data_IF_990651933533
#
_entry.id   IF_990651933533
#
_cell.length_a   1.000
_cell.length_b   1.000
_cell.length_c   1.000
_cell.angle_alpha   90.00
_cell.angle_beta   90.00
_cell.angle_gamma   90.00
#
_symmetry.space_group_name_H-M   'P 1'
#
loop_
_entity.id
_entity.type
_entity.pdbx_description
1 polymer ?
#
# COMPACT_ATOMS: atom_id res chain seq x y z
N UNK A 1 -55.18 51.60 2.15
CA UNK A 1 -54.19 50.93 1.70
C UNK A 1 -53.50 49.86 2.29
N UNK A 2 -54.14 48.89 1.02
CA UNK A 2 -54.08 47.16 1.42
C UNK A 2 -52.57 46.79 1.35
N UNK A 3 -51.42 46.31 1.87
CA UNK A 3 -50.14 45.72 2.35
C UNK A 3 -50.67 44.63 1.64
N UNK A 4 -50.47 43.42 0.70
CA UNK A 4 -50.63 42.63 -0.16
C UNK A 4 -49.05 41.59 0.44
N UNK A 5 -49.12 41.12 1.60
CA UNK A 5 -47.80 40.27 1.69
C UNK A 5 -47.62 38.90 0.53
N UNK A 6 -46.80 39.32 0.15
CA UNK A 6 -46.59 38.15 -0.84
C UNK A 6 -45.75 37.21 -0.13
N UNK A 7 -45.92 35.72 -0.01
CA UNK A 7 -45.42 34.59 0.77
C UNK A 7 -44.57 34.24 -0.44
N UNK A 8 -43.47 34.76 -0.06
CA UNK A 8 -42.31 34.04 -0.83
C UNK A 8 -42.22 32.46 -0.17
N UNK A 9 -42.74 31.67 -1.29
CA UNK A 9 -42.39 29.73 -0.59
C UNK A 9 -41.03 29.51 -0.69
N UNK A 10 -40.30 29.75 0.28
CA UNK A 10 -39.27 28.63 0.07
C UNK A 10 -39.00 27.89 -0.38
N UNK A 11 -38.65 27.55 -1.65
CA UNK A 11 -38.41 26.19 -2.30
C UNK A 11 -37.32 25.56 -1.13
N UNK A 12 -38.36 23.87 -0.73
CA UNK A 12 -36.86 22.89 0.19
C UNK A 12 -36.25 22.43 -0.58
N UNK A 13 -34.74 23.02 0.13
CA UNK A 13 -33.82 22.31 -0.88
C UNK A 13 -33.86 21.13 -0.58
N UNK A 14 -33.73 20.04 -1.47
CA UNK A 14 -33.63 18.50 -1.13
C UNK A 14 -32.19 18.48 -1.25
N UNK A 15 -32.20 17.31 -0.24
CA UNK A 15 -30.60 16.64 -0.55
C UNK A 15 -30.40 15.30 -0.43
N UNK A 16 -29.73 15.16 -1.51
CA UNK A 16 -29.21 13.43 -1.66
C UNK A 16 -27.84 13.20 -1.85
N UNK A 17 -26.80 12.36 -0.93
CA UNK A 17 -25.94 12.37 -1.39
C UNK A 17 -25.71 10.29 -0.74
N UNK A 18 -24.84 9.84 -1.98
CA UNK A 18 -24.47 8.31 -1.62
C UNK A 18 -23.19 8.59 -0.67
N UNK A 19 -22.85 8.17 0.55
CA UNK A 19 -22.02 8.99 1.38
C UNK A 19 -21.00 7.61 1.32
N UNK A 20 -21.52 6.37 0.88
CA UNK A 20 -20.35 5.12 1.30
C UNK A 20 -20.83 3.98 0.08
N UNK A 21 -19.13 3.46 -0.48
CA UNK A 21 -19.89 2.08 -1.37
C UNK A 21 -19.38 2.52 -3.20
N UNK A 22 -18.74 1.96 -4.23
CA UNK A 22 -18.37 1.67 -5.12
C UNK A 22 -19.39 2.59 -6.35
N UNK A 23 -19.54 3.43 -6.75
CA UNK A 23 -19.98 3.73 -7.99
C UNK A 23 -20.09 3.02 -9.16
N UNK A 24 -19.17 2.69 -9.03
CA UNK A 24 -18.63 1.20 -10.17
C UNK A 24 -17.76 -0.06 -9.18
N UNK A 25 -18.60 -0.78 -9.07
CA UNK A 25 -18.03 -2.06 -8.20
C UNK A 25 -17.55 -3.12 -9.38
N UNK A 26 -16.52 -3.31 -9.36
CA UNK A 26 -15.80 -4.27 -9.94
C UNK A 26 -15.77 -5.55 -8.68
N UNK A 27 -16.67 -6.64 -9.47
CA UNK A 27 -16.46 -8.02 -8.23
C UNK A 27 -15.96 -9.02 -9.13
N UNK A 28 -15.24 -9.98 -8.62
CA UNK A 28 -15.06 -11.48 -8.85
C UNK A 28 -16.01 -12.64 -9.03
N UNK A 29 -15.54 -13.59 -9.80
CA UNK A 29 -16.49 -14.35 -10.61
C UNK A 29 -17.51 -15.23 -8.83
N UNK A 30 -16.76 -15.32 -7.51
CA UNK A 30 -17.47 -15.92 -6.57
C UNK A 30 -18.31 -14.59 -6.01
N UNK A 31 -18.87 -13.31 -6.20
CA UNK A 31 -19.31 -12.62 -6.01
C UNK A 31 -18.90 -11.99 -4.85
N UNK A 32 -19.99 -11.15 -4.25
CA UNK A 32 -19.96 -10.24 -2.74
C UNK A 32 -20.71 -9.52 -2.40
N UNK A 33 -20.72 -9.02 -1.33
CA UNK A 33 -21.35 -7.79 -0.94
C UNK A 33 -21.39 -6.85 -0.58
N UNK A 34 -21.99 -5.36 -0.72
CA UNK A 34 -21.47 -3.83 -0.48
C UNK A 34 -22.10 -3.28 -0.08
N UNK A 35 -22.62 -3.13 1.34
CA UNK A 35 -23.21 -1.61 1.68
C UNK A 35 -23.12 -0.40 0.87
N UNK A 36 -24.07 0.23 1.11
CA UNK A 36 -24.20 1.89 0.77
C UNK A 36 -25.21 2.70 1.76
N UNK A 37 -24.39 3.59 2.05
CA UNK A 37 -25.28 4.81 2.75
C UNK A 37 -25.53 5.71 2.09
N UNK A 38 -26.81 6.51 2.58
CA UNK A 38 -27.85 7.27 1.74
C UNK A 38 -28.04 8.35 2.78
N UNK A 39 -27.73 9.63 2.42
CA UNK A 39 -28.08 11.08 3.46
C UNK A 39 -28.82 11.39 2.40
N UNK A 40 -30.09 11.66 3.17
CA UNK A 40 -31.26 12.45 2.51
C UNK A 40 -32.50 12.81 2.95
N UNK A 41 -32.82 14.08 3.09
CA UNK A 41 -33.84 14.83 4.00
C UNK A 41 -35.22 14.42 2.99
N UNK A 42 -35.16 13.39 1.94
CA UNK A 42 -36.44 13.17 1.32
C UNK A 42 -36.48 11.69 0.97
N UNK A 43 -37.46 11.06 0.80
CA UNK A 43 -37.78 9.96 0.38
C UNK A 43 -36.91 9.20 -0.89
N UNK A 44 -36.10 8.32 -1.33
CA UNK A 44 -35.61 7.78 -2.28
C UNK A 44 -35.70 6.22 -2.40
N UNK A 45 -35.37 5.68 -3.71
CA UNK A 45 -35.84 4.73 -4.19
C UNK A 45 -34.43 4.48 -5.40
N UNK A 46 -34.30 2.72 -5.14
CA UNK A 46 -33.55 2.16 -6.36
C UNK A 46 -34.80 1.62 -7.71
N UNK A 47 -34.32 2.36 -8.64
CA UNK A 47 -34.61 1.73 -9.93
C UNK A 47 -33.56 1.11 -10.77
N UNK A 48 -33.60 -0.02 -11.83
CA UNK A 48 -33.30 -1.06 -12.19
C UNK A 48 -33.96 -1.70 -13.69
N UNK A 49 -33.14 -1.45 -14.61
CA UNK A 49 -33.42 -1.66 -16.18
C UNK A 49 -32.81 -3.44 -15.97
N UNK A 50 -33.12 -4.38 -15.71
CA UNK A 50 -32.68 -5.89 -15.91
C UNK A 50 -31.80 -6.13 -15.06
N UNK A 51 -31.56 -5.59 -13.69
CA UNK A 51 -31.38 -7.00 -12.17
C UNK A 51 -31.50 -8.54 -13.33
N UNK A 52 -30.81 -8.88 -13.15
CA UNK A 52 -30.84 -10.57 -13.18
C UNK A 52 -31.02 -11.12 -12.07
N UNK A 53 -31.54 -12.47 -11.93
CA UNK A 53 -31.20 -13.18 -10.72
C UNK A 53 -29.98 -13.22 -10.12
N UNK A 54 -29.11 -13.05 -10.81
CA UNK A 54 -27.25 -12.82 -10.21
C UNK A 54 -27.50 -11.50 -9.16
N UNK A 55 -28.11 -10.29 -9.03
CA UNK A 55 -27.46 -8.92 -8.09
C UNK A 55 -29.20 -9.20 -7.43
N UNK A 56 -28.89 -8.74 -6.36
CA UNK A 56 -30.09 -8.18 -5.38
C UNK A 56 -29.81 -7.19 -4.81
N UNK A 57 -30.54 -5.76 -4.52
CA UNK A 57 -30.50 -5.04 -3.47
C UNK A 57 -31.83 -5.74 -2.35
N UNK A 58 -31.43 -4.53 -1.33
CA UNK A 58 -32.54 -4.47 -0.07
C UNK A 58 -32.22 -3.77 1.07
N UNK A 59 -33.07 -2.92 1.85
CA UNK A 59 -34.05 -2.26 1.25
C UNK A 59 -33.98 -1.36 -0.33
N UNK A 60 -35.08 -1.68 -0.94
CA UNK A 60 -35.30 -0.69 -2.70
C UNK A 60 -35.32 0.62 -2.46
N UNK A 61 -35.67 1.38 -1.15
CA UNK A 61 -36.28 2.42 -0.77
C UNK A 61 -36.27 2.88 0.84
N UNK A 62 -36.15 4.05 0.97
CA UNK A 62 -36.09 5.07 2.10
C UNK A 62 -36.76 6.19 2.34
N UNK A 63 -37.17 6.75 3.30
CA UNK A 63 -38.25 8.01 3.32
C UNK A 63 -37.16 9.05 3.70
N UNK A 64 -35.95 8.54 3.97
CA UNK A 64 -35.06 9.59 4.48
C UNK A 64 -33.28 8.83 4.16
N UNK A 65 -32.69 9.57 5.18
CA UNK A 65 -31.53 8.75 5.02
C UNK A 65 -31.28 7.89 5.72
N UNK A 66 -30.98 6.64 5.42
CA UNK A 66 -30.55 5.23 4.80
C UNK A 66 -29.71 4.08 4.39
N UNK A 67 -30.14 2.99 4.68
CA UNK A 67 -28.80 1.95 3.86
C UNK A 67 -29.33 1.00 2.97
N UNK A 68 -28.66 0.41 2.34
CA UNK A 68 -29.04 -0.40 1.67
C UNK A 68 -27.76 -1.05 0.74
N UNK A 69 -28.36 -2.95 0.65
CA UNK A 69 -27.04 -3.46 0.52
C UNK A 69 -27.38 -4.17 -0.62
N UNK A 70 -26.20 -4.18 -1.50
CA UNK A 70 -26.50 -5.09 -2.90
C UNK A 70 -25.79 -6.66 -2.55
N UNK A 71 -25.83 -7.73 -3.10
CA UNK A 71 -25.76 -9.11 -2.87
C UNK A 71 -25.49 -9.66 -4.52
N UNK A 72 -24.23 -9.81 -4.50
CA UNK A 72 -23.81 -10.51 -6.09
C UNK A 72 -23.22 -12.00 -5.87
N UNK A 73 -24.32 -13.03 -6.48
CA UNK A 73 -23.87 -14.32 -6.43
C UNK A 73 -22.88 -14.71 -7.47
N UNK A 74 -22.26 -15.58 -6.90
CA UNK A 74 -21.63 -16.19 -7.94
C UNK A 74 -22.28 -16.41 -9.67
N UNK A 75 -20.81 -15.88 -9.98
CA UNK A 75 -21.00 -16.14 -11.30
C UNK A 75 -20.39 -17.12 -12.33
N UNK A 76 -20.74 -18.57 -12.42
CA UNK A 76 -20.91 -20.01 -13.28
C UNK A 76 -20.21 -19.85 -14.82
N UNK A 77 -20.37 -18.90 -15.60
CA UNK A 77 -20.06 -18.26 -16.87
C UNK A 77 -18.48 -18.27 -16.76
N UNK A 78 -17.79 -17.94 -17.93
CA UNK A 78 -16.61 -18.12 -17.99
C UNK A 78 -16.86 -16.34 -18.69
N UNK A 79 -18.18 -15.77 -18.89
CA UNK A 79 -18.63 -14.72 -19.42
C UNK A 79 -18.50 -13.11 -18.12
N UNK A 80 -17.70 -12.12 -18.48
CA UNK A 80 -18.53 -10.91 -17.24
C UNK A 80 -19.74 -10.69 -18.13
N UNK A 81 -20.36 -10.13 -16.68
CA UNK A 81 -21.80 -9.55 -16.70
C UNK A 81 -21.80 -8.29 -15.76
N UNK A 82 -22.72 -7.46 -16.35
CA UNK A 82 -22.52 -5.76 -15.79
C UNK A 82 -24.16 -5.62 -15.84
N UNK A 83 -24.19 -4.87 -14.61
CA UNK A 83 -26.06 -4.23 -14.04
C UNK A 83 -25.46 -2.89 -13.70
N UNK A 84 -26.59 -1.86 -14.75
CA UNK A 84 -26.62 -0.51 -13.60
C UNK A 84 -28.01 -0.66 -12.58
N UNK A 85 -27.49 0.28 -11.75
CA UNK A 85 -28.77 1.01 -11.16
C UNK A 85 -28.88 2.25 -10.82
N UNK A 86 -29.84 2.19 -11.22
CA UNK A 86 -30.59 4.44 -10.67
C UNK A 86 -31.29 4.23 -8.91
N UNK A 87 -30.17 5.40 -8.12
CA UNK A 87 -30.42 5.61 -7.42
C UNK A 87 -30.80 7.09 -7.26
N UNK A 88 -32.24 7.15 -6.56
CA UNK A 88 -33.04 8.90 -7.28
C UNK A 88 -33.26 9.08 -6.19
N UNK A 89 -34.06 10.42 -5.86
CA UNK A 89 -34.54 10.85 -5.07
C UNK A 89 -36.65 10.22 -5.75
N UNK A 90 -37.51 10.15 -4.78
CA UNK A 90 -38.67 9.43 -5.50
C UNK A 90 -39.38 10.60 -6.01
N UNK A 91 -39.52 10.63 -7.41
CA UNK A 91 -40.14 11.46 -7.93
C UNK A 91 -39.89 12.59 -8.67
N UNK A 92 -38.17 12.32 -8.59
CA UNK A 92 -37.02 13.52 -9.40
C UNK A 92 -36.71 12.67 -10.84
N UNK A 93 -35.77 12.95 -11.83
CA UNK A 93 -35.21 12.63 -12.90
C UNK A 93 -33.94 13.14 -12.43
N UNK A 94 -33.00 12.73 -11.49
CA UNK A 94 -31.82 12.84 -11.22
C UNK A 94 -30.68 11.53 -9.97
N UNK A 95 -30.95 10.67 -11.20
CA UNK A 95 -30.32 9.54 -10.36
C UNK A 95 -28.81 9.43 -10.50
N UNK A 96 -27.95 8.87 -8.77
CA UNK A 96 -26.51 8.60 -8.85
C UNK A 96 -26.89 7.03 -9.56
N UNK A 97 -26.16 6.78 -10.74
CA UNK A 97 -25.78 5.52 -11.02
C UNK A 97 -24.56 4.47 -10.36
N UNK A 98 -24.87 3.51 -9.94
CA UNK A 98 -24.16 2.53 -9.50
C UNK A 98 -24.25 1.29 -10.68
N UNK A 99 -22.78 1.15 -11.07
CA UNK A 99 -22.58 0.07 -12.14
C UNK A 99 -21.73 -1.07 -11.68
N UNK A 100 -22.06 -2.75 -11.35
CA UNK A 100 -21.62 -3.39 -10.88
C UNK A 100 -21.48 -4.17 -12.30
N UNK A 101 -19.49 -4.37 -12.04
CA UNK A 101 -19.40 -5.05 -13.28
C UNK A 101 -18.76 -7.01 -12.62
N UNK A 102 -19.61 -7.73 -12.92
CA UNK A 102 -18.91 -8.65 -12.37
C UNK A 102 -18.27 -10.20 -13.75
N UNK A 103 -16.84 -10.76 -12.81
CA UNK A 103 -15.96 -10.99 -13.56
C UNK A 103 -16.54 -12.93 -13.93
N UNK A 104 -16.71 -13.55 -15.34
CA UNK A 104 -16.73 -14.62 -15.02
C UNK A 104 -15.37 -15.35 -14.94
N UNK A 105 -16.03 -16.74 -14.51
CA UNK A 105 -14.85 -17.57 -13.95
C UNK A 105 -13.73 -17.81 -15.29
N UNK A 106 -12.59 -17.67 -14.33
CA UNK A 106 -11.43 -17.84 -15.44
C UNK A 106 -11.65 -19.51 -15.82
N UNK A 107 -11.59 -19.32 -17.05
CA UNK A 107 -11.20 -21.02 -17.67
C UNK A 107 -10.06 -21.39 -17.57
N UNK A 108 -8.81 -20.45 -16.97
CA UNK A 108 -7.04 -20.44 -16.87
C UNK A 108 -7.39 -21.56 -16.08
N UNK A 109 -7.29 -23.08 -15.99
CA UNK A 109 -6.77 -23.65 -14.99
C UNK A 109 -5.92 -23.03 -13.70
N UNK A 110 -6.12 -22.89 -12.67
CA UNK A 110 -5.03 -22.42 -11.69
C UNK A 110 -4.10 -23.49 -11.47
N UNK A 111 -2.69 -22.95 -12.42
CA UNK A 111 -1.50 -23.37 -12.76
C UNK A 111 -0.97 -24.50 -11.11
N UNK A 112 -0.99 -25.49 -11.36
CA UNK A 112 -0.24 -26.17 -10.48
C UNK A 112 0.73 -25.77 -9.40
N UNK A 113 0.41 -25.41 -8.08
CA UNK A 113 1.37 -25.28 -6.97
C UNK A 113 3.01 -26.05 -7.45
N UNK A 114 3.84 -25.37 -7.94
CA UNK A 114 5.70 -25.68 -8.42
C UNK A 114 5.99 -26.32 -7.10
N UNK A 115 6.11 -27.82 -7.09
CA UNK A 115 6.46 -28.47 -6.20
C UNK A 115 7.69 -28.59 -5.91
N UNK A 116 8.93 -27.69 -6.44
CA UNK A 116 10.06 -27.01 -6.07
C UNK A 116 9.85 -25.57 -5.24
N UNK A 117 8.53 -24.77 -5.21
CA UNK A 117 8.04 -23.80 -4.08
C UNK A 117 6.82 -24.02 -3.97
N UNK A 118 6.29 -24.65 -2.97
CA UNK A 118 5.52 -25.37 -2.04
C UNK A 118 4.74 -24.18 -1.80
N UNK A 119 4.71 -22.91 -1.73
CA UNK A 119 4.29 -21.88 0.05
C UNK A 119 3.41 -20.71 -1.07
N UNK A 120 2.26 -20.80 -0.98
CA UNK A 120 1.33 -20.16 -1.86
C UNK A 120 1.57 -18.32 -0.92
N UNK A 121 1.51 -17.34 -2.48
CA UNK A 121 2.26 -15.98 -1.66
C UNK A 121 1.39 -15.29 -0.61
N UNK A 122 -0.07 -15.51 -0.51
CA UNK A 122 -0.80 -15.42 0.88
C UNK A 122 -0.97 -16.25 2.12
N UNK A 123 0.02 -17.47 2.02
CA UNK A 123 -0.58 -18.52 3.16
C UNK A 123 0.71 -18.02 4.10
N UNK A 124 1.13 -17.47 4.50
CA UNK A 124 1.69 -16.82 5.37
C UNK A 124 2.23 -15.57 6.09
N UNK A 125 1.97 -15.05 7.29
CA UNK A 125 2.43 -13.81 7.82
C UNK A 125 4.12 -12.84 7.18
N UNK A 126 3.66 -12.05 6.54
CA UNK A 126 4.34 -11.10 6.43
C UNK A 126 3.91 -9.65 6.61
N UNK A 127 5.56 -8.64 6.92
CA UNK A 127 5.22 -7.57 7.06
C UNK A 127 6.04 -6.38 6.50
N UNK A 128 5.98 -5.81 5.33
CA UNK A 128 7.03 -4.81 5.24
C UNK A 128 7.38 -5.25 3.95
N UNK A 129 6.73 -5.83 2.77
CA UNK A 129 7.47 -6.89 1.76
C UNK A 129 7.92 -5.87 0.82
N UNK A 130 9.28 -6.06 0.98
CA UNK A 130 10.26 -5.67 -0.41
C UNK A 130 10.63 -6.64 -1.33
N UNK A 131 9.86 -7.06 -2.51
CA UNK A 131 10.25 -7.82 -3.71
C UNK A 131 11.36 -7.31 -4.50
N UNK A 132 12.44 -8.19 -4.48
CA UNK A 132 13.47 -7.96 -5.37
C UNK A 132 13.41 -8.65 -7.05
N UNK A 133 13.32 -8.08 -8.06
CA UNK A 133 13.45 -9.28 -9.17
C UNK A 133 14.48 -8.95 -9.76
N UNK A 134 15.33 -10.29 -9.59
CA UNK A 134 16.54 -10.13 -9.92
C UNK A 134 16.62 -10.75 -11.28
N UNK A 135 17.47 -10.10 -12.07
CA UNK A 135 16.97 -9.79 -14.45
C UNK A 135 18.28 -10.78 -14.26
N UNK A 136 19.17 -11.31 -13.64
CA UNK A 136 20.31 -12.24 -13.76
C UNK A 136 19.68 -13.50 -13.35
N UNK A 137 19.06 -14.47 -12.11
CA UNK A 137 18.53 -15.27 -12.09
C UNK A 137 17.29 -15.43 -12.56
N UNK A 138 16.62 -14.14 -13.42
CA UNK A 138 15.00 -14.41 -13.12
C UNK A 138 14.13 -15.14 -12.20
N UNK A 139 14.55 -14.91 -10.70
CA UNK A 139 14.17 -15.21 -9.50
C UNK A 139 13.61 -13.64 -9.11
N UNK A 140 12.19 -13.89 -8.15
CA UNK A 140 12.00 -12.95 -7.10
C UNK A 140 12.54 -13.46 -5.77
N UNK A 141 13.78 -12.06 -5.09
CA UNK A 141 13.53 -12.43 -3.44
C UNK A 141 12.88 -11.27 -2.60
N UNK A 142 12.49 -12.00 -1.49
CA UNK A 142 11.39 -11.62 -0.33
C UNK A 142 12.44 -11.42 0.65
N UNK A 143 12.98 -10.93 1.34
CA UNK A 143 14.03 -10.63 2.33
C UNK A 143 12.10 -10.50 3.87
N UNK A 144 12.44 -11.29 4.81
CA UNK A 144 11.23 -11.20 5.66
C UNK A 144 12.14 -11.39 7.10
N UNK A 145 11.31 -10.33 7.92
CA UNK A 145 12.29 -10.44 9.52
C UNK A 145 11.85 -11.68 9.82
N UNK A 146 12.49 -11.84 11.16
CA UNK A 146 12.35 -13.36 12.17
C UNK A 146 11.01 -13.14 12.59
N UNK A 147 10.04 -11.70 13.03
CA UNK A 147 8.59 -12.50 13.49
C UNK A 147 8.00 -13.19 12.39
N UNK A 148 8.42 -13.18 10.83
CA UNK A 148 7.36 -14.08 10.26
C UNK A 148 6.77 -14.94 10.24
N UNK A 149 5.94 -15.81 9.81
CA UNK A 149 5.51 -17.13 10.44
C UNK A 149 5.97 -17.96 9.02
N UNK A 150 6.50 -17.55 8.11
CA UNK A 150 7.63 -18.65 6.98
C UNK A 150 8.56 -19.20 7.72
N UNK A 151 9.27 -18.38 8.56
CA UNK A 151 10.62 -19.33 9.69
C UNK A 151 10.20 -18.82 10.93
N UNK A 152 10.40 -19.98 11.84
CA UNK A 152 10.91 -19.76 12.67
C UNK A 152 12.28 -19.33 12.93
N UNK A 153 13.03 -18.35 13.07
CA UNK A 153 14.06 -17.68 13.15
C UNK A 153 14.04 -17.81 14.56
N UNK A 154 15.39 -17.05 14.78
CA UNK A 154 16.21 -16.99 16.30
C UNK A 154 15.51 -14.81 15.71
N UNK A 155 15.47 -14.12 17.09
CA UNK A 155 15.34 -13.09 16.66
C UNK A 155 16.44 -12.08 16.07
N UNK A 156 17.56 -12.85 15.96
CA UNK A 156 18.38 -11.40 15.18
C UNK A 156 18.99 -12.32 13.96
N UNK A 157 17.42 -12.87 12.95
CA UNK A 157 17.96 -13.75 11.92
C UNK A 157 16.96 -12.78 11.30
N UNK A 158 17.87 -12.82 9.81
CA UNK A 158 16.44 -12.22 8.53
C UNK A 158 16.54 -13.17 7.68
N UNK A 159 15.28 -14.05 6.85
CA UNK A 159 15.18 -15.25 6.04
C UNK A 159 15.24 -14.83 4.91
N UNK A 160 15.58 -15.25 3.85
CA UNK A 160 14.94 -15.15 2.45
C UNK A 160 13.51 -16.19 1.65
N UNK A 161 12.79 -15.64 1.18
CA UNK A 161 11.68 -16.50 0.59
C UNK A 161 12.07 -16.09 -1.30
N UNK A 162 11.89 -17.16 -2.19
CA UNK A 162 12.74 -17.53 -2.80
C UNK A 162 11.34 -17.80 -4.23
N UNK A 163 10.96 -16.61 -5.48
CA UNK A 163 10.12 -17.14 -6.44
C UNK A 163 10.29 -16.79 -7.79
N UNK A 164 9.27 -17.56 -8.87
CA UNK A 164 9.90 -17.55 -10.07
C UNK A 164 8.49 -16.90 -10.58
N UNK A 165 7.62 -16.76 -9.90
CA UNK A 165 6.12 -16.38 -10.45
C UNK A 165 5.59 -15.17 -9.84
N UNK A 166 6.15 -15.22 -8.46
CA UNK A 166 4.94 -14.19 -7.38
C UNK A 166 4.49 -15.46 -6.40
N UNK A 167 3.52 -16.08 -7.30
CA UNK A 167 2.89 -16.43 -6.62
C UNK A 167 3.18 -17.59 -5.60
N UNK A 168 3.75 -18.86 -6.15
CA UNK A 168 4.82 -19.87 -5.56
C UNK A 168 6.00 -19.91 -4.61
N UNK A 169 6.30 -19.44 -3.41
CA UNK A 169 7.40 -19.44 -3.03
C UNK A 169 8.06 -20.33 -2.54
N UNK A 170 9.22 -20.63 -2.42
CA UNK A 170 10.31 -21.55 -1.62
C UNK A 170 10.83 -20.49 -0.44
N UNK A 171 11.36 -21.68 0.47
CA UNK A 171 12.18 -21.44 1.85
C UNK A 171 13.73 -21.29 1.19
N UNK A 172 14.42 -19.73 0.70
CA UNK A 172 15.63 -19.51 0.51
C UNK A 172 16.47 -19.97 1.73
N UNK A 173 16.09 -19.96 2.75
CA UNK A 173 17.37 -19.98 4.47
C UNK A 173 17.45 -18.58 4.96
N UNK A 174 18.28 -19.04 5.85
CA UNK A 174 18.68 -17.45 6.86
C UNK A 174 19.84 -16.84 5.74
N UNK A 175 18.95 -15.38 5.38
CA UNK A 175 20.09 -14.66 4.24
C UNK A 175 20.64 -13.98 5.12
N UNK A 176 20.61 -13.37 6.52
CA UNK A 176 21.64 -12.37 7.52
C UNK A 176 20.97 -13.29 9.12
N UNK A 177 22.32 -13.31 9.55
CA UNK A 177 22.30 -13.32 11.21
C UNK A 177 23.43 -12.47 11.87
N UNK A 178 22.62 -11.71 12.84
CA UNK A 178 23.75 -10.85 13.28
C UNK A 178 25.00 -11.36 14.43
N UNK A 179 25.80 -11.18 14.38
CA UNK A 179 26.78 -11.92 14.60
C UNK A 179 26.83 -10.83 16.10
N UNK A 180 27.24 -11.67 17.60
CA UNK A 180 27.29 -10.94 18.94
C UNK A 180 27.81 -9.55 19.17
N UNK A 181 29.08 -9.38 18.33
CA UNK A 181 29.50 -7.81 18.27
C UNK A 181 28.65 -6.61 17.41
N UNK A 182 27.30 -7.55 16.24
CA UNK A 182 26.49 -6.74 15.94
C UNK A 182 25.93 -5.21 16.76
N UNK A 183 25.63 -4.18 16.15
CA UNK A 183 25.13 -3.36 17.27
C UNK A 183 23.30 -3.03 18.00
N UNK A 184 22.66 -3.71 16.69
CA UNK A 184 21.46 -4.33 16.25
C UNK A 184 21.11 -5.40 17.27
N UNK A 185 20.26 -5.30 18.36
CA UNK A 185 19.98 -6.23 18.87
C UNK A 185 18.68 -6.81 18.98
N UNK A 186 17.77 -5.81 18.10
CA UNK A 186 16.28 -6.19 18.33
C UNK A 186 15.97 -5.59 16.41
N UNK A 187 14.80 -5.73 16.54
CA UNK A 187 13.82 -5.01 15.39
C UNK A 187 14.20 -5.04 14.15
N UNK A 188 14.51 -6.25 13.93
CA UNK A 188 14.94 -7.13 12.54
C UNK A 188 13.89 -6.95 11.71
N UNK A 189 13.59 -5.41 11.48
CA UNK A 189 12.60 -5.11 10.54
C UNK A 189 12.72 -3.95 9.18
N UNK A 190 11.56 -4.28 7.68
CA UNK A 190 12.25 -3.80 6.83
C UNK A 190 13.20 -3.91 5.87
N UNK A 191 13.51 -5.29 5.19
CA UNK A 191 14.83 -5.49 4.87
C UNK A 191 14.82 -5.31 3.54
N UNK A 192 14.75 -3.84 3.22
CA UNK A 192 14.76 -3.94 1.57
C UNK A 192 15.97 -3.67 0.65
N UNK A 193 15.72 -4.62 -0.51
CA UNK A 193 17.05 -5.26 -0.87
C UNK A 193 17.44 -4.72 -2.38
N UNK A 194 18.50 -3.90 -2.36
CA UNK A 194 18.87 -3.57 -3.97
C UNK A 194 20.22 -3.72 -4.64
N UNK A 195 20.37 -4.12 -5.88
CA UNK A 195 21.75 -3.92 -6.35
C UNK A 195 21.94 -2.78 -6.91
N UNK A 196 23.64 -2.49 -6.19
CA UNK A 196 23.94 -1.38 -6.67
C UNK A 196 25.39 -1.34 -6.84
N UNK A 197 26.38 -1.23 -8.24
CA UNK A 197 27.52 -1.32 -8.33
C UNK A 197 28.40 -2.87 -8.13
N UNK A 198 27.35 -3.44 -8.71
CA UNK A 198 27.95 -4.85 -9.03
C UNK A 198 27.40 -5.82 -7.64
N UNK A 199 27.27 -5.21 -6.37
CA UNK A 199 26.62 -5.82 -5.45
C UNK A 199 25.39 -5.42 -4.76
N UNK A 200 24.94 -6.46 -4.01
CA UNK A 200 23.23 -6.72 -3.15
C UNK A 200 23.92 -6.28 -1.85
N UNK A 201 23.34 -4.93 -1.40
CA UNK A 201 22.90 -4.11 -0.33
C UNK A 201 21.32 -4.10 0.13
N UNK A 202 21.62 -5.15 1.54
CA UNK A 202 20.20 -4.50 2.42
C UNK A 202 20.43 -4.06 3.15
N UNK A 203 19.00 -2.94 3.32
CA UNK A 203 18.29 -1.81 4.26
C UNK A 203 17.86 -2.20 4.73
N UNK A 204 18.27 -1.90 6.59
CA UNK A 204 17.03 -2.52 7.17
C UNK A 204 17.14 -2.01 8.78
N UNK A 205 15.96 -2.43 9.22
CA UNK A 205 16.03 -1.49 10.42
C UNK A 205 16.49 -2.33 11.85
N UNK A 206 16.74 -1.47 12.63
CA UNK A 206 17.69 -2.83 14.05
C UNK A 206 17.68 -1.51 15.00
N UNK A 207 17.24 -1.78 16.39
CA UNK A 207 17.33 -1.40 17.64
C UNK A 207 18.66 -1.78 18.14
N UNK A 208 19.34 -0.86 18.57
CA UNK A 208 20.13 -0.85 19.95
C UNK A 208 20.07 -1.58 21.07
N UNK A 209 20.88 -1.51 22.04
CA UNK A 209 20.80 -2.10 23.66
C UNK A 209 20.37 -0.71 24.43
N UNK A 210 20.44 0.37 24.06
CA UNK A 210 19.93 1.59 24.69
C UNK A 210 18.31 1.68 23.70
N UNK A 211 17.44 0.98 23.07
CA UNK A 211 16.61 1.34 22.43
C UNK A 211 16.47 1.80 21.37
N UNK A 212 17.31 2.88 20.73
CA UNK A 212 17.17 3.66 19.67
C UNK A 212 17.36 2.64 18.54
N UNK A 213 15.88 2.92 17.40
CA UNK A 213 16.67 2.46 15.81
C UNK A 213 16.87 3.30 15.12
N UNK A 214 18.05 2.21 14.23
CA UNK A 214 18.51 2.90 13.65
C UNK A 214 18.48 1.66 12.10
N UNK A 215 18.72 2.44 11.00
CA UNK A 215 19.35 1.60 9.94
C UNK A 215 20.14 1.22 9.60
N UNK A 216 20.72 0.18 9.03
CA UNK A 216 22.26 -0.41 8.93
C UNK A 216 22.06 -1.20 7.45
N UNK A 217 23.44 -0.96 6.39
CA UNK A 217 23.50 -1.54 5.47
C UNK A 217 24.07 -2.37 5.28
N UNK A 218 24.06 -3.93 4.52
CA UNK A 218 24.32 -5.06 4.70
C UNK A 218 24.80 -5.24 3.30
N UNK A 219 25.96 -5.89 3.08
CA UNK A 219 26.10 -6.71 1.77
C UNK A 219 26.13 -7.95 1.83
N UNK A 220 26.00 -8.54 0.38
CA UNK A 220 26.55 -9.78 -0.41
C UNK A 220 26.38 -9.28 -1.57
N UNK A 221 27.80 -10.72 -2.17
CA UNK A 221 27.84 -11.20 -3.61
C UNK A 221 26.41 -11.80 -4.26
N UNK A 222 25.30 -11.85 -2.85
CA UNK A 222 23.88 -12.69 -3.90
C UNK A 222 22.89 -11.98 -3.30
N UNK A 223 22.08 -12.37 -4.08
CA UNK A 223 20.54 -11.89 -3.56
C UNK A 223 20.24 -12.25 -2.43
N UNK A 224 20.19 -13.77 -2.42
CA UNK A 224 19.91 -14.99 -1.24
C UNK A 224 20.85 -14.23 0.05
N UNK A 225 22.10 -14.00 -0.26
CA UNK A 225 23.30 -13.82 1.30
C UNK A 225 23.67 -14.78 0.51
N UNK A 226 24.88 -15.31 1.91
CA UNK A 226 25.02 -14.42 3.69
C UNK A 226 25.20 -12.93 3.10
N UNK A 227 24.73 -11.77 3.97
CA UNK A 227 24.57 -10.82 4.29
C UNK A 227 25.59 -10.26 5.49
N UNK A 228 26.24 -9.64 5.22
CA UNK A 228 27.21 -9.21 6.87
C UNK A 228 27.13 -7.43 6.25
N UNK A 229 27.14 -6.90 7.71
CA UNK A 229 27.47 -5.68 7.84
C UNK A 229 28.06 -4.92 7.15
N UNK A 230 28.15 -4.14 6.55
CA UNK A 230 28.66 -2.80 5.63
C UNK A 230 29.67 -2.23 6.43
N UNK A 231 28.86 -1.77 7.75
CA UNK A 231 29.84 -0.85 8.41
C UNK A 231 28.59 -1.49 9.58
N UNK A 232 29.68 -1.15 10.99
CA UNK A 232 28.97 -1.89 12.33
C UNK A 232 28.13 -0.66 13.21
N UNK A 233 27.74 0.09 12.56
CA UNK A 233 26.41 1.03 13.14
C UNK A 233 25.71 1.24 12.30
N UNK A 234 24.61 2.33 12.83
CA UNK A 234 23.39 2.61 12.17
C UNK A 234 24.24 3.53 10.99
N UNK A 235 23.65 4.11 10.05
CA UNK A 235 24.17 4.93 9.01
C UNK A 235 23.07 6.06 8.95
N UNK A 236 21.72 5.78 9.34
CA UNK A 236 21.09 7.10 9.81
C UNK A 236 21.70 7.90 11.24
N UNK A 237 21.20 9.14 11.01
CA UNK A 237 21.41 10.18 12.24
C UNK A 237 21.75 9.38 13.42
N UNK A 238 23.06 9.47 14.29
CA UNK A 238 22.78 9.21 15.83
C UNK A 238 22.23 9.71 16.80
N UNK A 239 21.46 8.59 17.71
CA UNK A 239 20.52 9.62 18.60
C UNK A 239 19.04 9.44 17.84
N UNK A 240 18.99 9.50 16.93
CA UNK A 240 17.15 9.33 15.97
C UNK A 240 16.41 8.33 16.40
N UNK A 241 15.69 8.49 16.36
CA UNK A 241 15.01 7.21 16.12
C UNK A 241 14.51 7.32 14.73
N UNK A 242 14.78 6.17 13.93
CA UNK A 242 15.02 6.02 12.45
C UNK A 242 14.30 4.84 11.74
N UNK A 243 13.65 4.63 10.85
CA UNK A 243 13.21 3.61 10.76
C UNK A 243 13.32 3.22 8.69
N UNK A 244 12.86 2.39 8.39
CA UNK A 244 12.62 1.72 6.87
C UNK A 244 13.20 2.85 6.06
N UNK A 245 14.63 2.85 6.03
CA UNK A 245 15.40 2.97 4.82
C UNK A 245 15.65 2.94 3.70
N UNK A 246 14.95 3.31 2.19
CA UNK A 246 15.07 3.12 1.33
C UNK A 246 16.61 3.60 0.47
N UNK A 247 17.53 2.84 -0.33
CA UNK A 247 18.19 3.38 -1.42
C UNK A 247 17.69 4.14 -2.60
N UNK A 248 18.28 5.33 -3.12
CA UNK A 248 17.94 5.99 -3.75
C UNK A 248 18.73 6.23 -4.84
N UNK A 249 19.03 6.34 -5.77
CA UNK A 249 20.19 6.66 -7.08
C UNK A 249 20.05 7.94 -8.24
N UNK A 250 20.17 8.82 -7.74
CA UNK A 250 19.98 10.49 -8.50
C UNK A 250 20.70 10.02 -9.84
N UNK A 251 20.12 10.98 -10.65
CA UNK A 251 20.20 11.43 -12.08
C UNK A 251 22.12 11.62 -12.42
N UNK A 252 22.62 12.15 -11.37
CA UNK A 252 23.87 12.07 -11.07
C UNK A 252 24.84 11.28 -10.21
N UNK A 253 23.89 10.16 -10.16
CA UNK A 253 24.65 8.87 -9.86
C UNK A 253 25.27 8.67 -8.54
N UNK A 254 24.41 9.67 -7.86
CA UNK A 254 24.74 9.89 -6.39
C UNK A 254 23.35 9.17 -5.52
N UNK A 255 24.59 8.30 -4.51
CA UNK A 255 23.45 7.84 -3.96
C UNK A 255 22.64 8.02 -2.19
N UNK A 256 21.75 8.06 -2.35
CA UNK A 256 20.82 8.33 -0.85
C UNK A 256 19.95 7.73 -0.44
N UNK A 257 20.06 7.57 1.06
CA UNK A 257 18.98 7.47 1.55
C UNK A 257 18.06 8.25 2.34
N UNK A 258 16.57 7.63 2.14
CA UNK A 258 15.70 8.18 2.20
C UNK A 258 14.95 7.41 3.13
N UNK A 259 14.06 7.46 4.54
CA UNK A 259 14.26 7.30 5.79
C UNK A 259 13.26 7.65 6.77
N UNK A 260 12.28 7.07 7.71
CA UNK A 260 11.23 7.88 8.24
C UNK A 260 12.29 8.39 9.45
N UNK A 261 12.28 9.65 10.37
CA UNK A 261 12.18 10.54 11.45
C UNK A 261 11.27 9.60 12.26
N UNK A 262 11.11 9.18 13.38
CA UNK A 262 10.01 8.49 14.06
C UNK A 262 9.08 9.01 14.79
N UNK A 263 7.79 9.46 14.72
CA UNK A 263 6.97 9.92 15.51
C UNK A 263 6.89 9.67 16.77
N UNK A 264 7.49 8.84 17.39
CA UNK A 264 7.47 8.09 18.78
C UNK A 264 8.95 9.04 19.05
N UNK A 265 9.88 9.65 18.55
CA UNK A 265 10.82 10.74 18.86
C UNK A 265 10.15 12.36 18.84
N UNK A 266 9.27 12.48 17.88
CA UNK A 266 8.90 13.94 17.45
C UNK A 266 7.79 14.43 17.44
N UNK A 267 6.86 13.36 17.40
CA UNK A 267 5.39 13.43 17.84
C UNK A 267 4.48 13.59 16.15
N UNK A 268 5.19 14.41 15.04
CA UNK A 268 5.03 14.40 13.79
C UNK A 268 5.63 13.86 12.87
N UNK A 269 5.90 12.49 12.54
CA UNK A 269 6.82 11.72 11.94
C UNK A 269 7.04 12.41 10.30
N UNK A 270 8.37 12.33 10.31
CA UNK A 270 8.82 13.27 8.87
C UNK A 270 9.73 12.04 8.15
N UNK A 271 9.65 12.32 6.96
CA UNK A 271 10.70 11.79 5.86
C UNK A 271 11.86 12.50 5.60
N UNK A 272 13.06 11.52 5.34
CA UNK A 272 13.95 12.37 5.39
C UNK A 272 15.06 12.03 4.21
N UNK A 273 15.58 12.56 4.13
CA UNK A 273 16.30 12.10 2.99
C UNK A 273 18.08 12.49 3.21
N UNK A 274 18.91 11.59 3.29
CA UNK A 274 20.26 12.18 3.02
C UNK A 274 21.41 11.51 2.58
N UNK A 275 22.51 12.47 1.48
CA UNK A 275 23.05 11.88 0.77
C UNK A 275 24.17 10.60 1.22
N UNK A 276 24.71 9.95 0.48
CA UNK A 276 25.71 9.06 1.33
C UNK A 276 27.06 8.77 0.41
N UNK A 277 27.83 8.30 0.72
CA UNK A 277 29.35 8.02 -0.12
C UNK A 277 28.96 6.99 -0.78
N UNK A 278 30.05 7.05 -1.91
CA UNK A 278 29.46 6.27 -3.03
C UNK A 278 29.68 4.67 -2.75
N UNK A 279 30.37 4.43 -1.80
CA UNK A 279 30.63 3.35 -1.04
C UNK A 279 29.78 2.91 -0.10
N UNK A 280 28.57 3.43 0.50
CA UNK A 280 27.35 3.37 1.08
C UNK A 280 27.76 3.61 2.98
N UNK A 281 29.08 3.65 2.95
CA UNK A 281 29.06 3.46 4.41
C UNK A 281 28.82 4.61 5.53
N UNK A 282 29.28 5.49 4.76
CA UNK A 282 28.92 6.99 5.32
C UNK A 282 27.54 8.25 5.31
N UNK A 283 27.49 8.85 5.57
CA UNK A 283 26.65 10.36 5.08
C UNK A 283 27.42 11.46 4.74
N UNK A 284 27.37 10.98 3.14
CA UNK A 284 28.28 12.83 2.95
C UNK A 284 27.93 13.83 3.39
N UNK A 285 26.73 14.39 2.77
CA UNK A 285 25.83 15.38 4.02
C UNK A 285 24.61 15.43 5.31
N UNK A 286 24.74 16.78 5.70
CA UNK A 286 23.84 16.32 6.70
C UNK A 286 21.93 16.05 6.15
N UNK A 287 21.20 15.47 6.88
CA UNK A 287 19.77 15.19 6.46
C UNK A 287 19.23 15.98 6.76
N UNK A 288 18.50 16.27 5.59
CA UNK A 288 17.39 17.52 5.30
C UNK A 288 16.17 16.35 5.43
N UNK A 289 14.91 16.88 6.18
CA UNK A 289 13.87 17.23 6.17
C UNK A 289 12.77 17.48 4.77
N UNK A 290 12.11 16.14 4.31
CA UNK A 290 11.54 16.25 2.76
C UNK A 290 10.27 16.88 3.56
N UNK A 291 9.24 15.96 4.48
CA UNK A 291 8.07 16.94 4.87
C UNK A 291 7.41 16.26 6.04
N UNK A 292 6.68 16.68 6.91
CA UNK A 292 5.88 15.72 7.85
C UNK A 292 4.55 15.09 7.16
N UNK A 293 4.50 14.45 8.13
CA UNK A 293 2.82 13.16 7.95
C UNK A 293 1.59 14.46 8.60
N UNK A 294 1.70 15.34 8.69
CA UNK A 294 1.01 16.23 9.23
C UNK A 294 0.52 16.86 7.74
N UNK A 295 1.19 17.44 6.84
CA UNK A 295 1.33 17.96 5.91
C UNK A 295 0.04 17.44 4.76
N UNK A 296 -0.05 15.93 4.86
CA UNK A 296 -0.64 15.25 4.17
C UNK A 296 -2.35 15.24 4.34
N UNK A 297 -3.17 15.67 3.24
CA UNK A 297 -4.72 15.96 3.69
C UNK A 297 -5.46 15.16 4.37
N UNK A 298 -5.30 13.90 4.05
CA UNK A 298 -6.08 12.68 4.71
C UNK A 298 -4.90 11.75 6.03
N UNK A 299 -4.02 12.30 6.39
CA UNK A 299 -3.38 11.70 7.38
C UNK A 299 -4.25 12.03 8.88
N UNK A 300 -4.73 11.58 9.55
CA UNK A 300 -5.03 11.60 10.75
C UNK A 300 -4.21 11.47 11.67
N UNK A 301 -4.25 11.99 13.12
CA UNK A 301 -3.59 12.20 14.36
C UNK A 301 -4.27 10.75 15.24
N UNK A 302 -3.19 9.63 15.16
CA UNK A 302 -4.01 8.49 16.63
C UNK A 302 -2.85 9.01 17.30
N UNK A 303 -2.69 9.22 18.25
CA UNK A 303 -1.49 10.16 19.17
C UNK A 303 -0.63 10.55 18.78
N UNK A 304 -0.06 10.12 17.57
CA UNK A 304 1.05 10.62 16.67
C UNK A 304 0.72 10.96 15.54
N UNK A 305 1.47 11.24 14.39
CA UNK A 305 0.98 11.94 13.11
C UNK A 305 2.36 10.26 12.96
N UNK A 306 1.79 9.35 12.14
CA UNK A 306 2.73 8.56 11.69
C UNK A 306 3.29 8.96 10.48
N UNK A 307 4.88 8.53 9.88
CA UNK A 307 5.63 8.41 8.25
C UNK A 307 6.30 7.24 8.82
N UNK A 308 5.85 5.95 7.67
CA UNK A 308 6.45 4.79 7.45
C UNK A 308 7.03 5.16 5.83
N UNK A 309 7.72 4.04 5.70
CA UNK A 309 7.64 3.39 4.63
C UNK A 309 8.56 4.04 3.18
N UNK A 310 9.16 4.98 2.87
CA UNK A 310 9.58 5.88 2.24
C UNK A 310 9.52 4.76 0.83
N UNK A 311 9.33 5.46 -0.11
CA UNK A 311 9.90 4.48 -1.26
C UNK A 311 9.59 5.81 -2.91
N UNK A 312 11.08 5.47 -3.35
CA UNK A 312 10.87 6.78 -4.51
C UNK A 312 10.72 5.83 -6.00
N UNK A 313 9.79 6.31 -6.76
CA UNK A 313 9.71 5.99 -8.12
C UNK A 313 9.59 7.20 -9.03
N UNK A 314 10.22 6.83 -10.10
CA UNK A 314 10.28 8.22 -11.40
C UNK A 314 9.52 7.03 -12.28
N UNK A 315 8.44 8.00 -12.55
CA UNK A 315 7.69 7.73 -13.49
C UNK A 315 7.25 7.96 -14.19
N UNK A 316 6.78 7.35 -15.76
CA UNK A 316 6.63 7.18 -17.42
C UNK A 316 7.10 8.50 -17.42
N UNK A 317 5.87 9.92 -17.00
CA UNK A 317 6.65 10.95 -17.41
C UNK A 317 7.41 11.71 -17.07
N UNK A 318 8.40 10.85 -16.47
CA UNK A 318 10.08 11.48 -15.64
C UNK A 318 9.49 11.97 -14.18
N UNK A 319 8.66 12.14 -13.49
CA UNK A 319 8.04 13.13 -12.53
C UNK A 319 8.64 11.62 -11.39
N UNK A 320 9.51 12.76 -10.53
CA UNK A 320 9.80 11.60 -9.14
C UNK A 320 8.98 11.85 -8.23
N UNK A 321 8.33 10.39 -8.05
CA UNK A 321 7.40 10.42 -6.82
C UNK A 321 7.74 9.97 -5.50
N UNK A 322 6.93 9.71 -4.44
CA UNK A 322 7.45 9.22 -3.13
C UNK A 322 6.26 8.36 -3.10
N UNK A 323 6.00 6.74 -2.58
CA UNK A 323 5.01 6.01 -1.94
C UNK A 323 5.89 6.24 -0.39
N UNK A 324 5.16 6.54 0.49
CA UNK A 324 4.85 6.41 1.89
C UNK A 324 3.53 6.28 2.73
N UNK A 325 3.94 5.54 3.92
CA UNK A 325 2.68 5.35 4.59
C UNK A 325 2.02 6.11 5.64
N UNK A 326 0.84 6.02 5.88
CA UNK A 326 0.05 6.69 7.41
C UNK A 326 -1.17 6.08 7.53
N UNK A 327 -1.51 6.94 8.51
CA UNK A 327 -3.43 6.26 8.96
C UNK A 327 -4.21 6.95 8.77
N UNK A 328 -5.09 6.87 7.82
CA UNK A 328 -6.85 7.71 7.60
C UNK A 328 -7.61 7.37 8.52
N UNK A 329 -8.26 8.15 8.44
CA UNK A 329 -9.71 7.86 9.50
C UNK A 329 -10.44 6.65 8.49
N UNK A 330 -10.69 5.44 8.66
CA UNK A 330 -11.44 4.26 8.30
C UNK A 330 -13.04 4.78 8.45
N UNK A 331 -13.45 3.72 7.77
CA UNK A 331 -15.32 3.82 7.73
C UNK A 331 -15.99 3.81 8.96
N UNK A 332 -14.96 2.69 9.23
CA UNK A 332 -15.23 2.32 10.78
C UNK A 332 -15.10 3.39 12.55
N UNK A 333 -14.44 4.36 11.98
CA UNK A 333 -13.90 5.22 12.53
C UNK A 333 -12.52 5.07 13.34
N UNK A 334 -12.38 4.37 13.46
CA UNK A 334 -10.78 3.58 13.64
C UNK A 334 -9.57 4.32 12.30
N UNK A 335 -7.96 3.98 12.96
CA UNK A 335 -7.07 4.66 11.96
C UNK A 335 -6.87 3.63 10.86
N UNK A 336 -6.92 3.39 9.49
CA UNK A 336 -6.66 2.76 8.47
C UNK A 336 -5.09 2.98 8.48
N UNK A 337 -4.37 2.22 8.07
CA UNK A 337 -3.23 2.41 7.42
C UNK A 337 -3.27 2.10 5.67
N UNK A 338 -2.45 3.46 5.14
CA UNK A 338 -2.67 3.30 3.86
C UNK A 338 -1.18 4.06 3.08
N UNK A 339 -1.48 4.29 1.70
CA UNK A 339 0.01 4.21 1.06
C UNK A 339 -0.46 5.79 0.37
N UNK A 340 0.18 6.80 0.53
CA UNK A 340 0.16 7.95 0.32
C UNK A 340 1.19 8.48 -0.95
N UNK A 341 0.89 9.04 -1.98
CA UNK A 341 1.74 9.70 -2.65
C UNK A 341 2.34 11.04 -2.52
N UNK A 342 3.89 11.26 -2.23
CA UNK A 342 3.85 13.14 -2.76
C UNK A 342 4.82 13.51 -3.74
N UNK A 343 4.75 14.02 -4.31
CA UNK A 343 5.15 14.62 -6.09
C UNK A 343 6.35 15.51 -5.78
N UNK A 344 7.87 15.10 -5.87
CA UNK A 344 8.44 16.40 -6.05
C UNK A 344 8.56 17.16 -7.46
N UNK A 345 8.24 18.71 -7.26
CA UNK A 345 8.31 19.60 -7.69
C UNK A 345 9.43 20.29 -8.65
N UNK A 346 10.07 20.02 -8.20
CA UNK A 346 11.93 19.68 -8.82
C UNK A 346 11.99 19.18 -9.96
N UNK A 347 11.60 17.42 -9.72
CA UNK A 347 12.05 16.38 -9.83
C UNK A 347 13.08 15.56 -9.24
N UNK A 348 13.69 16.36 -7.97
CA UNK A 348 14.85 15.89 -7.31
C UNK A 348 14.65 15.41 -6.22
N UNK A 349 15.22 14.99 -5.20
CA UNK A 349 14.74 14.26 -4.19
C UNK A 349 14.90 15.18 -3.13
N UNK A 350 15.17 16.70 -3.03
CA UNK A 350 14.96 17.44 -2.26
C UNK A 350 14.35 17.90 -2.11
N UNK A 351 12.85 17.92 -3.02
CA UNK A 351 11.90 18.50 -3.37
C UNK A 351 11.61 20.08 -4.16
N UNK A 352 10.68 21.22 -3.17
CA UNK A 352 9.86 20.80 -2.60
C UNK A 352 9.04 19.68 -2.41
N UNK A 353 8.14 18.59 -1.51
CA UNK A 353 7.27 17.60 -2.42
C UNK A 353 5.64 18.34 -1.86
N UNK A 354 5.13 17.98 -2.72
CA UNK A 354 3.49 18.21 -2.62
C UNK A 354 2.73 16.69 -2.76
N UNK A 355 1.82 17.00 -1.45
CA UNK A 355 0.90 15.50 -1.03
C UNK A 355 -0.25 15.61 -2.04
N UNK A 356 -0.28 13.81 -2.53
CA UNK A 356 -1.57 14.02 -3.01
C UNK A 356 -2.86 13.89 -2.09
N UNK A 357 -4.15 14.16 -2.46
CA UNK A 357 -5.07 14.91 -1.84
C UNK A 357 -5.40 13.19 -1.01
N UNK A 358 -5.76 12.43 -1.39
CA UNK A 358 -5.95 11.03 -1.06
C UNK A 358 -5.07 9.83 -1.13
N UNK A 359 -4.91 9.18 -0.59
CA UNK A 359 -3.90 7.89 -0.48
C UNK A 359 -4.60 6.65 -1.97
N UNK A 360 -3.31 5.89 -2.01
CA UNK A 360 -3.86 5.23 -3.51
C UNK A 360 -4.53 3.99 -2.70
N UNK A 361 -5.33 3.79 -1.63
CA UNK A 361 -5.77 2.85 -1.29
C UNK A 361 -6.42 2.60 -0.07
N UNK A 362 -7.66 3.91 -0.23
CA UNK A 362 -8.33 4.42 0.69
C UNK A 362 -9.23 3.62 1.65
N UNK A 363 -9.60 1.77 0.97
CA UNK A 363 -10.35 1.44 1.21
C UNK A 363 -10.03 0.07 1.62
N UNK A 364 -8.81 0.05 1.99
CA UNK A 364 -7.39 -1.34 2.33
C UNK A 364 -6.57 -0.58 3.38
N UNK A 365 -6.65 -1.64 4.24
CA UNK A 365 -6.03 -1.76 5.67
C UNK A 365 -4.52 -1.89 5.45
N UNK A 366 -3.55 -1.53 4.54
CA UNK A 366 -2.23 -1.70 4.08
C UNK A 366 -1.59 -0.89 3.85
N UNK A 367 -0.71 -0.95 3.85
CA UNK A 367 0.81 0.08 3.53
C UNK A 367 2.52 -0.70 3.58
N UNK A 368 2.99 0.01 4.02
CA UNK A 368 4.83 -0.26 3.27
C UNK A 368 4.79 -1.13 2.12
N UNK A 369 4.57 0.08 1.45
CA UNK A 369 4.95 -0.22 -0.28
C UNK A 369 5.96 0.10 -1.37
N UNK A 370 6.09 -1.13 -2.07
CA UNK A 370 6.61 -0.88 -3.30
C UNK A 370 6.48 -0.64 -4.57
N UNK A 371 7.29 -0.33 -5.59
CA UNK A 371 6.79 -0.79 -6.79
C UNK A 371 7.90 -1.57 -7.81
N UNK A 372 7.96 -2.66 -8.47
CA UNK A 372 8.70 -2.92 -9.16
C UNK A 372 8.10 -3.45 -10.57
N UNK A 373 8.72 -3.78 -11.45
CA UNK A 373 8.66 -4.49 -12.50
C UNK A 373 8.65 -6.07 -12.57
N UNK A 374 7.68 -7.08 -12.87
CA UNK A 374 8.01 -8.37 -13.38
C UNK A 374 8.84 -8.69 -13.96
N UNK A 375 9.13 -10.00 -14.52
CA UNK A 375 9.44 -10.53 -15.90
C UNK A 375 9.01 -10.25 -16.95
N UNK A 376 8.04 -10.26 -16.81
CA UNK A 376 6.90 -10.34 -18.01
C UNK A 376 6.81 -8.50 -18.26
N UNK A 377 7.43 -7.90 -17.94
CA UNK A 377 7.47 -6.01 -18.01
C UNK A 377 6.40 -5.65 -17.28
N UNK A 378 5.43 -6.51 -16.91
CA UNK A 378 4.31 -5.59 -15.70
C UNK A 378 4.86 -4.52 -14.56
N UNK A 379 4.00 -3.29 -14.35
CA UNK A 379 4.42 -3.03 -13.12
C UNK A 379 3.30 -3.39 -12.14
N UNK A 380 3.82 -3.64 -10.70
CA UNK A 380 3.44 -4.44 -9.73
C UNK A 380 3.40 -3.46 -8.64
N UNK A 381 2.88 -3.62 -7.49
CA UNK A 381 3.32 -3.20 -5.95
C UNK A 381 2.82 -4.26 -5.47
N UNK A 382 3.83 -4.06 -4.11
CA UNK A 382 3.98 -4.78 -3.03
C UNK A 382 3.37 -3.79 -1.92
N UNK A 383 2.98 -4.70 -1.13
CA UNK A 383 2.61 -4.16 0.32
C UNK A 383 1.76 -5.46 1.43
N UNK A 384 2.19 -4.81 2.59
CA UNK A 384 0.98 -6.40 3.49
C UNK A 384 -0.37 -5.29 3.70
N UNK A 385 -1.02 -5.93 3.48
CA UNK A 385 -2.95 -5.87 4.09
C UNK A 385 -3.23 -7.33 4.96
N UNK A 386 -4.60 -7.36 5.65
CA UNK A 386 -4.54 -5.85 6.16
C UNK A 386 -3.09 -5.46 7.28
N UNK A 387 -3.29 -4.17 7.82
CA UNK A 387 -2.17 -4.15 9.06
C UNK A 387 -2.97 -4.00 10.04
N UNK A 388 -2.57 -5.39 10.46
CA UNK A 388 -3.41 -5.60 11.74
C UNK A 388 -2.54 -6.62 12.95
N UNK A 389 -2.36 -5.72 13.75
CA UNK A 389 -1.27 -6.05 14.90
C UNK A 389 -1.80 -7.45 15.22
N UNK A 390 -0.91 -8.24 15.03
CA UNK A 390 -1.00 -9.50 15.84
C UNK A 390 -1.01 -10.76 14.82
N UNK A 391 -0.76 -10.66 13.77
CA UNK A 391 -0.54 -11.14 12.93
C UNK A 391 -1.27 -11.93 11.55
N UNK A 392 -2.26 -11.20 11.32
CA UNK A 392 -3.48 -11.48 9.89
C UNK A 392 -2.47 -10.61 8.50
N UNK A 393 -1.54 -9.90 8.81
CA UNK A 393 -0.89 -9.02 7.68
C UNK A 393 -0.41 -10.20 6.57
N UNK A 394 -0.37 -10.27 5.43
CA UNK A 394 -0.11 -10.76 3.88
C UNK A 394 0.32 -10.29 3.25
N UNK A 395 1.49 -10.95 2.46
CA UNK A 395 1.90 -10.39 1.26
C UNK A 395 0.68 -10.32 0.11
N UNK A 396 0.37 -8.77 -0.45
CA UNK A 396 -0.37 -8.45 -1.66
C UNK A 396 0.30 -7.43 -2.18
N UNK A 397 -0.02 -8.41 -3.54
CA UNK A 397 0.66 -7.88 -5.21
C UNK A 397 -0.51 -7.33 -5.68
N UNK A 398 -0.34 -6.74 -6.34
CA UNK A 398 -1.14 -5.72 -7.44
C UNK A 398 -0.60 -5.38 -8.72
N UNK A 399 -1.10 -5.61 -10.10
CA UNK A 399 -1.00 -4.31 -11.04
C UNK A 399 -0.86 -3.40 -10.64
N UNK A 400 -0.13 -2.21 -10.28
CA UNK A 400 -0.08 -0.37 -10.63
C UNK A 400 -0.21 0.08 -12.05
N UNK A 401 -0.92 0.96 -12.19
CA UNK A 401 -1.05 1.72 -13.17
C UNK A 401 -0.41 3.23 -13.29
N UNK A 402 0.35 3.05 -14.11
CA UNK A 402 0.98 4.65 -14.34
C UNK A 402 0.58 5.11 -15.37
N UNK A 403 -0.25 6.49 -15.15
CA UNK A 403 -0.86 6.78 -16.17
C UNK A 403 -0.35 7.88 -16.04
N UNK A 404 0.82 8.97 -17.20
CA UNK A 404 1.33 10.20 -17.13
C UNK A 404 1.75 10.66 -15.52
N UNK A 405 2.10 9.71 -14.93
CA UNK A 405 2.49 10.11 -13.48
C UNK A 405 1.30 10.00 -12.60
N UNK A 406 0.24 9.68 -12.89
CA UNK A 406 -1.19 9.29 -11.97
C UNK A 406 -1.13 8.03 -11.52
N UNK A 407 -0.77 7.84 -10.18
CA UNK A 407 -0.51 6.68 -9.87
C UNK A 407 -2.17 5.65 -9.92
N UNK A 408 -2.39 4.16 -9.70
CA UNK A 408 -3.73 3.76 -9.40
C UNK A 408 -3.54 2.16 -9.13
N UNK A 409 -3.95 1.92 -8.14
CA UNK A 409 -3.57 0.22 -7.88
C UNK A 409 -5.00 -0.03 -8.75
N UNK A 410 -4.57 -1.70 -9.67
CA UNK A 410 -5.80 -2.11 -10.23
C UNK A 410 -5.89 -3.53 -9.25
N UNK A 411 -6.97 -3.34 -8.37
CA UNK A 411 -7.60 -3.97 -7.01
C UNK A 411 -7.61 -5.53 -7.46
N UNK A 412 -8.66 -5.30 -8.91
CA UNK A 412 -9.10 -6.89 -9.98
C UNK A 412 -7.27 -7.41 -10.17
N UNK A 413 -6.66 -6.94 -10.32
CA UNK A 413 -5.26 -7.97 -10.71
C UNK A 413 -4.41 -8.36 -9.76
N UNK A 414 -5.05 -8.90 -8.35
CA UNK A 414 -4.83 -9.92 -7.35
C UNK A 414 -4.14 -11.14 -8.03
N UNK A 415 -3.39 -11.80 -7.64
CA UNK A 415 -2.70 -13.03 -8.01
C UNK A 415 -3.48 -13.71 -7.75
N UNK A 416 -4.05 -14.63 -8.78
CA UNK A 416 -5.27 -15.82 -7.91
C UNK A 416 -4.42 -16.51 -6.91
N UNK A 417 -5.04 -16.92 -6.39
CA UNK A 417 -4.95 -18.28 -5.24
C UNK A 417 -4.97 -19.77 -5.96
#
# INVERSE_FOLDING_TARGET
>A
MFFTSCKQDAEESFFFKIETGLLEWHVGAEGGQQEYIVESNAPWQIVHKGIGTWAKVSPRRSEGTGSFLITVKENESEEERSVSLAVQLAGKDYPVNITITQEGTSSEPVPPVDEDYPIVYNSFRIRDPFIFADPVSKKYYLHVHADDALYPTAANQIAVAISRNLRDWQKGGISYEAPASFWGKADFWAPDLYYYEGKYYMFATFSGTDGIRGASVLISDKPEGPFIPLVNRPITPNGWQALDAALFVDENKDPWIVFSHEWTQISDGTIVAQKLTKDLKEAAEEPVTLFAASEAPWVIRNSYYVSDAPFLYRANNGELLMLWSSFLLGKDGNGQYAIGVARSQSGTILGPWLQDPQPLNPNDNGGHAMIFRDFDGVLRISYHSPNTPGGSERLTIHRIVDNDGQLSIDFTSALSN
#
